data_IF_108713548651
#
_entry.id   IF_108713548651
#
_cell.length_a   1.000
_cell.length_b   1.000
_cell.length_c   1.000
_cell.angle_alpha   90.00
_cell.angle_beta   90.00
_cell.angle_gamma   90.00
#
_symmetry.space_group_name_H-M   'P 1'
#
loop_
_entity.id
_entity.type
_entity.pdbx_description
1 polymer ?
#
# COMPACT_ATOMS: atom_id res chain seq x y z
N UNK A 1 9.87 18.10 27.76
CA UNK A 1 10.73 18.12 26.48
C UNK A 1 10.12 15.98 26.53
N UNK A 2 9.37 16.13 25.61
CA UNK A 2 8.80 14.59 24.85
C UNK A 2 9.50 14.18 24.12
N UNK A 3 9.76 12.05 24.48
CA UNK A 3 10.53 11.68 23.66
C UNK A 3 9.41 11.31 22.25
N UNK A 4 9.26 11.55 21.12
CA UNK A 4 8.96 10.81 20.57
C UNK A 4 9.34 9.70 19.42
N UNK A 5 9.05 8.75 19.42
CA UNK A 5 9.59 7.50 19.26
C UNK A 5 9.28 7.15 17.70
N UNK A 6 10.05 6.72 16.81
CA UNK A 6 10.02 6.38 15.10
C UNK A 6 11.06 4.77 15.16
N UNK A 7 10.36 3.67 15.38
CA UNK A 7 10.74 2.30 14.35
C UNK A 7 10.87 2.23 13.12
N UNK A 8 12.28 1.51 12.63
CA UNK A 8 12.40 1.42 10.86
C UNK A 8 13.17 0.23 10.85
N UNK A 9 12.63 -0.66 10.03
CA UNK A 9 13.47 -2.12 9.48
C UNK A 9 14.03 -1.69 8.21
N UNK A 10 15.37 -1.47 8.10
CA UNK A 10 16.21 -1.99 6.98
C UNK A 10 15.81 -3.21 5.83
N UNK A 11 14.62 -3.21 5.29
CA UNK A 11 14.65 -4.29 4.41
C UNK A 11 14.64 -4.30 2.88
N UNK A 12 16.45 -4.73 2.44
CA UNK A 12 16.82 -4.89 1.32
C UNK A 12 15.88 -6.14 0.27
N UNK A 13 15.25 -6.92 1.42
CA UNK A 13 14.57 -8.32 0.40
C UNK A 13 13.23 -7.73 -0.13
N UNK A 14 12.85 -6.68 0.04
CA UNK A 14 11.61 -6.18 -0.29
C UNK A 14 11.82 -4.63 -0.93
N UNK A 15 12.81 -4.43 -1.51
CA UNK A 15 13.44 -3.17 -2.48
C UNK A 15 13.88 -3.60 -4.39
N UNK A 16 13.13 -3.49 -4.99
CA UNK A 16 13.64 -3.05 -6.11
C UNK A 16 14.80 -2.36 -5.99
N UNK A 17 15.82 -2.83 -6.49
CA UNK A 17 17.75 -2.81 -6.63
C UNK A 17 17.11 -1.59 -7.68
N UNK A 18 18.00 -0.54 -6.45
CA UNK A 18 19.15 0.76 -6.40
C UNK A 18 18.51 2.03 -5.28
N UNK A 19 17.13 1.78 -4.65
CA UNK A 19 17.25 2.82 -3.77
C UNK A 19 17.26 2.63 -2.25
N UNK A 20 18.59 3.01 -1.86
CA UNK A 20 19.27 2.53 -0.57
C UNK A 20 18.49 3.86 0.35
N UNK A 21 17.55 4.54 0.33
CA UNK A 21 16.40 5.57 1.30
C UNK A 21 15.91 5.18 1.82
N UNK A 22 15.59 5.72 3.45
CA UNK A 22 14.31 5.33 4.18
C UNK A 22 13.95 6.70 4.38
N UNK A 23 12.49 7.10 4.95
CA UNK A 23 11.82 8.29 5.27
C UNK A 23 11.36 8.05 6.57
N UNK A 24 11.93 8.93 7.63
CA UNK A 24 10.94 9.37 8.92
C UNK A 24 10.14 10.23 8.71
N UNK A 25 8.77 10.31 9.05
CA UNK A 25 7.84 10.91 9.95
C UNK A 25 8.10 12.03 10.82
N UNK A 26 7.65 13.22 10.41
CA UNK A 26 8.14 14.24 11.75
C UNK A 26 7.24 15.70 11.82
N UNK A 27 5.94 14.88 10.97
CA UNK A 27 4.44 16.26 10.89
C UNK A 27 4.34 15.88 12.70
N UNK A 28 4.55 14.97 13.93
CA UNK A 28 3.99 15.14 14.80
C UNK A 28 5.22 15.46 16.02
N UNK A 29 6.41 15.81 15.34
CA UNK A 29 7.05 16.40 16.41
C UNK A 29 7.56 17.85 16.74
N UNK A 30 7.04 18.16 18.11
CA UNK A 30 7.23 19.76 18.39
C UNK A 30 8.35 19.94 18.60
N UNK A 31 8.62 21.28 18.77
CA UNK A 31 10.10 22.18 18.61
C UNK A 31 10.48 21.48 19.75
N UNK A 32 9.67 21.66 21.42
CA UNK A 32 10.30 20.86 22.74
C UNK A 32 10.60 19.49 22.73
N UNK A 33 10.00 18.89 21.49
CA UNK A 33 10.03 16.89 21.48
C UNK A 33 12.11 16.46 21.12
N UNK A 34 12.02 15.33 21.95
CA UNK A 34 12.96 14.71 21.35
C UNK A 34 12.64 13.68 20.05
N UNK A 35 13.42 13.39 18.71
CA UNK A 35 12.80 12.72 18.14
C UNK A 35 13.84 11.54 18.27
N UNK A 36 13.59 10.35 18.49
CA UNK A 36 14.59 9.08 18.71
C UNK A 36 13.85 7.95 17.45
N UNK A 37 14.80 7.88 17.00
CA UNK A 37 14.66 6.50 15.63
C UNK A 37 15.32 5.84 15.78
N UNK A 38 14.90 4.74 15.92
CA UNK A 38 15.17 3.23 16.05
C UNK A 38 15.42 2.54 14.64
N UNK A 39 16.35 1.85 14.60
CA UNK A 39 16.90 1.35 13.38
C UNK A 39 17.43 0.46 13.41
N UNK A 40 16.33 -0.88 12.87
CA UNK A 40 16.93 -2.59 12.55
C UNK A 40 17.01 -2.73 11.16
N UNK A 41 17.89 -3.88 11.03
CA UNK A 41 17.43 -4.82 9.86
C UNK A 41 17.31 -5.62 10.22
N UNK A 42 16.10 -5.85 8.57
CA UNK A 42 15.76 -7.69 8.53
C UNK A 42 16.41 -8.87 8.65
N UNK A 43 17.78 -8.51 8.06
CA UNK A 43 18.65 -10.07 8.22
C UNK A 43 19.64 -9.47 8.45
N UNK A 44 20.59 -8.80 8.99
CA UNK A 44 21.80 -8.70 9.80
C UNK A 44 21.53 -7.95 11.53
N UNK A 45 22.21 -8.52 11.90
CA UNK A 45 22.83 -7.85 13.46
C UNK A 45 23.33 -6.66 13.56
N UNK A 46 21.92 -5.68 13.14
CA UNK A 46 22.19 -4.27 13.10
C UNK A 46 21.28 -3.23 13.60
N UNK A 47 21.27 -2.91 14.80
CA UNK A 47 20.37 -2.29 15.53
C UNK A 47 20.56 -0.66 15.91
N UNK A 48 20.59 0.21 15.53
CA UNK A 48 20.91 1.86 15.92
C UNK A 48 20.05 2.34 16.44
N UNK A 49 20.07 3.49 17.19
CA UNK A 49 19.08 4.54 17.97
C UNK A 49 19.84 6.09 17.52
N UNK A 50 19.03 6.83 16.95
CA UNK A 50 19.34 8.02 17.10
C UNK A 50 18.96 9.21 17.48
N UNK A 51 19.17 9.70 18.13
CA UNK A 51 18.39 11.03 18.49
C UNK A 51 18.67 12.21 17.72
N UNK A 52 17.24 13.55 17.46
CA UNK A 52 17.36 14.91 16.87
C UNK A 52 16.65 15.23 17.82
N UNK A 53 16.85 16.88 17.95
CA UNK A 53 16.39 17.44 18.30
C UNK A 53 15.08 17.84 17.58
N UNK A 54 13.80 18.24 18.19
CA UNK A 54 13.07 18.80 17.77
C UNK A 54 12.72 20.29 17.10
N UNK A 55 13.52 20.81 17.82
CA UNK A 55 13.64 22.03 17.07
C UNK A 55 14.08 22.09 15.44
N UNK A 56 15.05 20.62 14.78
CA UNK A 56 15.24 19.98 13.83
C UNK A 56 14.62 19.98 12.87
N UNK A 57 13.93 19.49 13.31
CA UNK A 57 12.71 18.07 12.39
C UNK A 57 11.24 19.14 12.45
N UNK A 58 10.97 20.05 13.46
CA UNK A 58 9.07 20.11 13.12
C UNK A 58 8.72 20.95 12.63
N UNK A 59 9.60 21.52 11.61
CA UNK A 59 9.36 22.61 10.53
C UNK A 59 9.28 21.54 9.28
N UNK A 60 9.49 20.22 9.65
CA UNK A 60 9.85 19.13 8.30
C UNK A 60 8.50 18.70 8.33
N UNK A 61 8.20 18.46 7.05
CA UNK A 61 7.52 17.05 7.05
C UNK A 61 7.64 15.78 7.24
N UNK A 62 9.29 15.37 7.18
CA UNK A 62 9.90 14.44 7.29
C UNK A 62 11.66 14.86 7.21
N UNK A 63 12.11 13.84 7.55
CA UNK A 63 14.14 13.46 7.32
C UNK A 63 14.32 11.95 6.74
N UNK A 64 15.14 12.05 6.02
CA UNK A 64 15.63 11.11 5.56
C UNK A 64 16.93 9.81 6.09
N UNK A 65 17.04 9.17 5.49
CA UNK A 65 18.43 8.52 5.86
C UNK A 65 18.75 7.32 4.81
N UNK A 66 19.97 7.24 4.30
CA UNK A 66 20.55 6.29 3.54
C UNK A 66 21.30 4.97 4.19
N UNK A 67 21.12 4.04 3.33
CA UNK A 67 21.62 3.00 4.00
C UNK A 67 22.74 2.57 3.11
N UNK A 68 24.01 2.50 3.95
CA UNK A 68 25.04 2.09 2.75
C UNK A 68 25.53 0.52 3.70
N UNK A 69 25.07 -0.20 2.69
CA UNK A 69 25.90 -1.34 3.41
C UNK A 69 27.02 -1.82 2.77
N UNK A 70 28.34 -2.16 3.01
CA UNK A 70 29.55 -2.61 2.75
C UNK A 70 30.02 -3.82 2.89
N UNK A 71 28.76 -4.71 3.56
CA UNK A 71 29.13 -6.22 3.74
C UNK A 71 29.38 -6.46 5.14
N UNK A 72 30.47 -6.02 5.94
CA UNK A 72 30.47 -6.25 7.16
C UNK A 72 30.13 -5.09 7.92
N UNK A 73 29.76 -4.01 7.65
CA UNK A 73 29.39 -3.00 8.18
C UNK A 73 28.04 -2.38 7.50
N UNK A 74 27.66 -1.25 8.26
CA UNK A 74 26.35 -0.79 7.80
C UNK A 74 26.40 0.71 8.13
N UNK A 75 26.18 1.35 7.96
CA UNK A 75 26.45 2.83 8.06
C UNK A 75 25.21 3.78 7.46
N UNK A 76 24.73 4.89 7.95
CA UNK A 76 23.74 5.58 8.41
C UNK A 76 23.92 7.01 7.84
N UNK A 77 23.60 7.43 6.38
CA UNK A 77 23.68 8.59 6.45
C UNK A 77 22.43 9.60 5.91
N UNK A 78 21.91 10.52 7.23
CA UNK A 78 21.26 11.31 7.43
C UNK A 78 21.09 12.15 6.20
N UNK A 79 19.90 12.83 5.80
CA UNK A 79 19.42 14.06 4.92
C UNK A 79 18.02 14.62 5.54
N UNK A 80 18.25 16.38 5.74
CA UNK A 80 16.93 16.45 6.01
C UNK A 80 17.50 17.07 7.97
N UNK A 81 18.08 16.54 8.59
CA UNK A 81 18.59 17.20 9.97
C UNK A 81 20.11 15.65 10.22
N UNK A 82 20.36 16.17 11.44
CA UNK A 82 21.81 15.18 11.66
C UNK A 82 21.44 15.18 13.31
N UNK A 83 21.59 13.80 13.31
CA UNK A 83 21.48 13.31 14.91
C UNK A 83 22.46 13.76 16.33
N UNK A 84 21.60 13.99 16.98
CA UNK A 84 22.68 14.78 18.01
C UNK A 84 23.84 13.54 18.90
N UNK A 85 25.09 14.29 18.55
CA UNK A 85 26.26 13.37 19.01
C UNK A 85 26.84 13.19 18.01
N UNK A 86 26.59 12.94 16.59
CA UNK A 86 27.22 12.56 14.95
C UNK A 86 27.75 14.19 14.70
N UNK A 87 29.71 13.45 14.54
CA UNK A 87 30.45 14.57 13.71
C UNK A 87 30.13 14.48 12.66
N UNK A 88 29.84 15.98 11.80
CA UNK A 88 29.71 16.04 10.76
C UNK A 88 30.89 15.56 9.71
N UNK A 89 30.65 14.79 8.50
CA UNK A 89 32.15 15.12 7.11
C UNK A 89 30.99 15.58 6.19
N UNK A 90 31.43 17.10 6.30
CA UNK A 90 30.76 17.39 5.03
C UNK A 90 31.05 16.88 3.46
N UNK A 91 30.32 17.09 3.18
CA UNK A 91 30.51 16.47 1.30
C UNK A 91 29.75 17.70 0.04
N UNK A 92 31.02 18.72 -0.39
CA UNK A 92 30.83 19.92 -1.03
C UNK A 92 29.91 19.48 -2.31
N UNK A 93 29.22 20.23 -3.24
CA UNK A 93 28.46 19.70 -4.17
C UNK A 93 29.18 19.73 -5.52
N UNK A 94 29.51 19.06 -6.61
CA UNK A 94 30.09 19.06 -7.68
C UNK A 94 29.02 19.52 -8.95
N UNK A 95 29.59 20.06 -10.09
CA UNK A 95 28.92 20.92 -11.42
C UNK A 95 28.51 20.00 -11.79
N UNK A 96 27.40 20.25 -12.65
CA UNK A 96 26.12 20.12 -13.84
C UNK A 96 27.16 20.09 -15.17
N UNK A 97 27.12 19.06 -16.00
CA UNK A 97 27.45 18.82 -17.35
C UNK A 97 26.48 19.67 -18.27
N UNK A 98 26.63 20.63 -19.18
CA UNK A 98 25.59 21.56 -20.58
C UNK A 98 26.33 20.20 -21.60
N UNK A 99 25.57 19.90 -22.26
CA UNK A 99 26.01 19.50 -23.95
C UNK A 99 24.49 18.87 -24.46
N UNK A 100 23.95 19.84 -25.23
CA UNK A 100 23.78 19.97 -26.81
C UNK A 100 22.77 18.86 -27.78
N UNK A 101 21.96 19.74 -28.52
CA UNK A 101 21.10 18.88 -29.41
C UNK A 101 22.05 18.63 -30.32
N UNK A 102 21.12 17.36 -30.83
CA UNK A 102 21.35 16.34 -32.17
C UNK A 102 19.95 15.66 -32.45
N UNK A 103 19.32 15.88 -33.18
CA UNK A 103 18.13 14.87 -33.88
C UNK A 103 18.97 13.86 -34.72
N UNK A 104 18.08 12.56 -35.23
CA UNK A 104 17.46 12.16 -35.76
C UNK A 104 16.76 10.93 -35.49
N UNK A 105 15.78 10.73 -36.35
CA UNK A 105 14.92 10.39 -36.89
C UNK A 105 14.93 8.31 -36.82
N UNK A 106 13.97 7.91 -36.01
CA UNK A 106 13.37 6.22 -36.19
C UNK A 106 14.28 5.16 -35.63
N UNK A 107 13.36 3.88 -35.46
CA UNK A 107 11.82 3.71 -35.10
C UNK A 107 11.22 3.88 -33.81
N UNK A 108 10.05 3.90 -33.55
CA UNK A 108 9.59 3.35 -32.18
C UNK A 108 9.25 2.44 -31.51
N UNK A 109 10.21 1.92 -30.87
CA UNK A 109 10.66 0.91 -29.86
C UNK A 109 9.15 1.23 -29.19
N UNK A 110 8.36 0.49 -28.31
CA UNK A 110 7.60 0.69 -26.95
C UNK A 110 8.57 0.46 -25.68
N UNK A 111 8.76 2.11 -24.98
CA UNK A 111 9.15 2.04 -24.15
C UNK A 111 8.44 1.12 -23.08
N UNK A 112 9.00 -0.05 -22.30
CA UNK A 112 8.55 -0.63 -20.91
C UNK A 112 8.26 0.63 -20.08
N UNK A 113 7.08 0.49 -19.36
CA UNK A 113 6.87 1.13 -18.50
C UNK A 113 7.48 0.87 -17.40
N UNK A 114 8.01 1.55 -16.61
CA UNK A 114 8.53 1.31 -15.12
C UNK A 114 7.71 1.53 -13.83
N UNK A 115 6.77 1.26 -13.89
CA UNK A 115 5.86 1.41 -12.89
C UNK A 115 5.00 0.35 -12.61
N UNK A 116 4.95 -1.00 -13.08
CA UNK A 116 4.29 -2.25 -13.10
C UNK A 116 4.12 -2.69 -11.54
N UNK A 117 2.93 -2.50 -10.93
CA UNK A 117 2.31 -3.41 -9.98
C UNK A 117 2.19 -4.84 -9.65
N UNK A 118 1.76 -5.23 -8.27
CA UNK A 118 1.17 -6.79 -8.55
C UNK A 118 0.32 -6.54 -7.74
N UNK A 119 -1.13 -7.41 -7.77
CA UNK A 119 -2.06 -7.99 -6.81
C UNK A 119 -1.03 -8.91 -5.91
N UNK A 120 -2.25 -8.97 -4.82
CA UNK A 120 -1.56 -10.20 -3.85
C UNK A 120 -2.54 -11.39 -4.03
N UNK A 121 -2.02 -12.33 -3.49
CA UNK A 121 -2.97 -13.60 -3.56
C UNK A 121 -4.44 -13.58 -2.67
N UNK A 122 -5.80 -14.28 -3.69
CA UNK A 122 -6.92 -14.03 -2.75
C UNK A 122 -6.99 -14.57 -1.51
N UNK A 123 -7.68 -13.58 -0.31
CA UNK A 123 -7.83 -14.06 1.09
C UNK A 123 -9.22 -14.67 0.83
N UNK A 124 -9.44 -16.25 0.80
CA UNK A 124 -10.31 -16.92 0.82
C UNK A 124 -9.98 -17.92 1.45
N UNK A 125 -11.66 -18.93 1.47
CA UNK A 125 -11.03 -20.55 1.75
C UNK A 125 -12.86 -21.13 1.13
N UNK A 126 -12.67 -22.74 1.27
CA UNK A 126 -13.58 -23.57 0.26
C UNK A 126 -14.92 -22.82 1.08
N UNK A 127 -15.17 -22.35 2.44
CA UNK A 127 -16.64 -21.52 2.59
C UNK A 127 -16.87 -20.51 2.39
N UNK A 128 -15.79 -19.66 1.17
CA UNK A 128 -16.35 -18.63 0.82
C UNK A 128 -17.56 -18.34 0.42
N UNK A 129 -18.70 -17.57 0.49
CA UNK A 129 -19.85 -17.08 -0.24
C UNK A 129 -19.65 -15.94 -0.49
N UNK A 130 -19.32 -15.13 -0.43
CA UNK A 130 -18.82 -13.78 -0.75
C UNK A 130 -17.39 -13.33 -1.27
N UNK A 131 -17.47 -13.04 -2.10
CA UNK A 131 -16.13 -11.88 -2.88
C UNK A 131 -16.37 -10.31 -3.14
N UNK A 132 -14.96 -9.68 -2.71
CA UNK A 132 -15.47 -8.53 -2.78
C UNK A 132 -14.01 -8.33 -3.87
N UNK A 133 -14.26 -7.79 -5.01
CA UNK A 133 -13.22 -6.90 -5.88
C UNK A 133 -12.82 -5.78 -5.99
N UNK A 134 -11.64 -5.52 -5.47
CA UNK A 134 -11.28 -4.14 -5.67
C UNK A 134 -10.26 -3.97 -6.87
N UNK A 135 -9.94 -3.23 -7.11
CA UNK A 135 -9.45 -2.47 -8.69
C UNK A 135 -7.78 -3.64 -8.66
N UNK A 136 -6.70 -2.75 -8.00
CA UNK A 136 -5.52 -2.99 -7.08
C UNK A 136 -5.32 -2.20 -6.09
N UNK A 137 -4.62 -2.96 -5.82
CA UNK A 137 -3.74 -2.74 -4.29
C UNK A 137 -3.61 -1.18 -4.35
N UNK A 138 -3.86 -0.38 -3.56
CA UNK A 138 -2.95 1.19 -3.82
C UNK A 138 -1.27 0.87 -2.94
N UNK A 139 -0.42 1.96 -3.09
CA UNK A 139 0.86 2.18 -3.02
C UNK A 139 0.99 1.41 -1.10
N UNK A 140 -0.08 1.91 -0.96
CA UNK A 140 -0.06 1.63 0.77
C UNK A 140 -0.22 0.23 1.45
N UNK A 141 -0.99 -0.24 0.70
CA UNK A 141 -1.25 -1.55 0.50
C UNK A 141 -0.14 -2.31 0.27
N UNK A 142 0.87 -1.94 -0.67
CA UNK A 142 1.64 -2.43 -1.12
C UNK A 142 2.85 -3.24 -0.42
N UNK A 143 3.08 -1.63 0.22
CA UNK A 143 4.14 -1.55 1.39
C UNK A 143 4.39 -2.07 2.20
N UNK A 144 2.65 -2.16 2.81
CA UNK A 144 2.66 -3.25 4.30
C UNK A 144 2.23 -4.55 3.66
N UNK A 145 1.88 -5.16 2.95
CA UNK A 145 1.72 -6.34 2.10
C UNK A 145 0.23 -6.78 2.82
N UNK A 146 -0.54 -5.53 3.16
CA UNK A 146 -2.21 -5.79 3.67
C UNK A 146 -3.23 -5.06 2.38
N UNK A 147 -3.91 -6.16 1.94
CA UNK A 147 -5.43 -5.63 1.34
C UNK A 147 -5.69 -4.60 2.57
N UNK A 148 -6.03 -3.18 1.75
CA UNK A 148 -6.69 -2.06 2.58
C UNK A 148 -5.66 -1.69 3.63
N UNK A 149 -4.50 -1.53 3.74
CA UNK A 149 -3.90 -1.26 4.59
C UNK A 149 -3.61 0.43 4.85
N UNK A 150 -4.19 1.40 4.17
CA UNK A 150 -4.31 2.66 4.24
C UNK A 150 -5.11 2.77 5.53
N UNK A 151 -4.36 3.84 6.51
CA UNK A 151 -5.14 3.77 8.01
C UNK A 151 -6.03 4.35 7.40
N UNK A 152 -6.72 5.70 6.81
CA UNK A 152 -8.16 5.93 6.11
C UNK A 152 -8.67 5.43 5.06
N UNK A 153 -8.45 4.28 4.57
CA UNK A 153 -9.12 3.22 4.25
C UNK A 153 -10.63 2.71 5.12
N UNK A 154 -11.78 2.83 4.27
CA UNK A 154 -13.04 2.90 5.79
C UNK A 154 -13.42 1.03 5.28
N UNK A 155 -12.76 0.42 4.49
CA UNK A 155 -12.64 -1.39 4.61
C UNK A 155 -13.35 -2.08 5.60
N UNK A 156 -12.15 -2.16 6.21
CA UNK A 156 -12.49 -2.83 7.72
C UNK A 156 -13.13 -2.61 8.68
N UNK A 157 -13.46 -0.96 8.54
CA UNK A 157 -14.29 -0.74 9.79
C UNK A 157 -16.08 -0.98 9.08
N UNK A 158 -15.79 -0.89 7.82
CA UNK A 158 -17.08 -1.27 7.18
C UNK A 158 -17.79 -2.44 7.49
N UNK A 159 -16.53 -3.58 6.99
CA UNK A 159 -17.16 -5.23 7.30
C UNK A 159 -17.49 -5.41 8.78
N UNK A 160 -16.73 -4.85 9.79
CA UNK A 160 -17.25 -5.44 11.08
C UNK A 160 -18.39 -4.51 11.13
N UNK A 161 -18.38 -3.61 11.06
CA UNK A 161 -19.49 -2.53 11.03
C UNK A 161 -20.95 -3.83 10.50
N UNK A 162 -20.99 -4.18 9.11
CA UNK A 162 -22.11 -5.15 8.88
C UNK A 162 -22.33 -5.98 9.15
N UNK A 163 -21.49 -6.99 9.63
CA UNK A 163 -21.28 -8.24 9.93
C UNK A 163 -21.58 -8.03 11.71
N UNK A 164 -21.88 -6.93 12.26
CA UNK A 164 -21.68 -6.99 13.52
C UNK A 164 -20.93 -7.43 14.68
N UNK A 165 -19.18 -7.31 14.13
CA UNK A 165 -18.06 -8.09 14.54
C UNK A 165 -17.33 -6.66 14.98
N UNK A 166 -16.57 -6.73 16.17
CA UNK A 166 -15.33 -5.98 16.73
C UNK A 166 -14.36 -5.41 15.43
N UNK A 167 -14.28 -4.06 15.55
CA UNK A 167 -13.06 -3.49 14.52
C UNK A 167 -11.81 -4.33 14.95
N UNK A 168 -11.03 -5.19 13.62
CA UNK A 168 -9.68 -5.83 14.17
C UNK A 168 -8.61 -5.07 14.36
N UNK A 169 -7.75 -5.56 15.06
CA UNK A 169 -6.77 -4.90 14.98
C UNK A 169 -5.33 -4.66 14.61
N UNK A 170 -5.29 -6.14 14.21
CA UNK A 170 -3.75 -6.97 13.70
C UNK A 170 -4.83 -7.46 12.37
N UNK A 171 -3.50 -7.80 11.50
CA UNK A 171 -3.89 -8.27 10.14
C UNK A 171 -4.19 -9.76 10.22
N UNK A 172 -3.70 -10.32 11.31
CA UNK A 172 -4.44 -11.73 11.58
C UNK A 172 -5.69 -11.63 11.92
N UNK A 173 -6.17 -10.58 12.96
CA UNK A 173 -7.59 -10.77 12.75
C UNK A 173 -8.32 -10.24 11.84
N UNK A 174 -7.91 -9.66 10.92
CA UNK A 174 -8.67 -9.43 9.60
C UNK A 174 -9.22 -10.09 8.79
N UNK A 175 -8.01 -10.67 8.78
CA UNK A 175 -8.17 -12.06 8.03
C UNK A 175 -9.06 -13.48 8.58
N UNK A 176 -8.93 -13.12 9.60
CA UNK A 176 -10.02 -14.49 10.88
C UNK A 176 -12.03 -13.67 10.80
N UNK A 177 -11.66 -12.27 11.04
CA UNK A 177 -12.85 -11.76 10.61
C UNK A 177 -13.85 -12.19 9.19
N UNK A 178 -12.68 -11.86 8.27
CA UNK A 178 -12.87 -12.60 6.78
C UNK A 178 -13.18 -13.85 6.51
N UNK A 179 -12.48 -14.75 7.14
CA UNK A 179 -13.17 -15.94 7.30
C UNK A 179 -14.15 -16.66 8.12
N UNK A 180 -14.76 -15.94 8.80
CA UNK A 180 -15.60 -16.83 9.72
C UNK A 180 -16.65 -15.63 9.44
N UNK A 181 -16.60 -14.96 8.22
CA UNK A 181 -17.96 -14.00 7.78
C UNK A 181 -18.00 -14.46 6.63
N UNK A 182 -17.14 -15.43 6.23
CA UNK A 182 -17.35 -16.50 4.42
C UNK A 182 -17.19 -15.36 3.29
N UNK A 183 -16.31 -14.26 4.13
CA UNK A 183 -16.19 -12.62 2.96
C UNK A 183 -14.56 -13.20 2.95
N UNK A 184 -14.63 -13.73 1.31
CA UNK A 184 -13.11 -13.11 0.76
C UNK A 184 -12.73 -12.33 -0.39
N UNK A 185 -11.64 -11.85 -0.51
CA UNK A 185 -11.08 -10.67 -0.81
C UNK A 185 -9.92 -10.87 -1.89
N UNK A 186 -10.29 -9.88 -3.47
CA UNK A 186 -9.01 -10.06 -4.45
C UNK A 186 -9.72 -8.94 -4.91
N UNK A 187 -8.46 -8.76 -5.99
CA UNK A 187 -8.68 -7.91 -6.63
C UNK A 187 -8.93 -8.18 -8.09
N UNK A 188 -9.45 -7.58 -9.21
CA UNK A 188 -9.53 -7.42 -10.57
C UNK A 188 -8.16 -7.69 -11.58
N UNK A 189 -7.32 -6.62 -11.25
CA UNK A 189 -6.53 -6.72 -11.93
C UNK A 189 -5.17 -7.41 -10.99
N UNK A 190 -4.49 -8.51 -11.48
CA UNK A 190 -3.45 -9.11 -11.33
C UNK A 190 -2.06 -7.88 -11.51
N UNK A 191 -1.89 -7.58 -12.49
CA UNK A 191 -0.69 -6.61 -12.72
C UNK A 191 -0.78 -5.31 -13.42
N UNK A 192 -0.68 -4.11 -13.25
CA UNK A 192 -1.15 -3.20 -14.36
C UNK A 192 0.17 -1.99 -14.15
N UNK A 193 0.61 -1.10 -14.63
CA UNK A 193 1.39 0.25 -14.83
C UNK A 193 0.58 1.11 -13.89
N UNK A 194 0.83 1.52 -12.98
CA UNK A 194 0.06 2.52 -11.93
C UNK A 194 0.63 3.60 -11.27
N UNK A 195 0.95 4.82 -11.81
CA UNK A 195 1.50 6.05 -11.01
C UNK A 195 0.45 6.48 -9.80
N UNK A 196 1.28 5.71 -8.80
CA UNK A 196 0.62 6.38 -7.77
C UNK A 196 -0.81 5.23 -7.56
N UNK A 197 -1.58 5.88 -6.31
CA UNK A 197 -2.74 5.00 -5.68
C UNK A 197 -4.13 5.18 -6.47
N UNK A 198 -4.00 5.88 -7.57
CA UNK A 198 -5.40 6.40 -8.40
C UNK A 198 -5.83 5.67 -9.40
N UNK A 199 -7.02 5.20 -8.89
CA UNK A 199 -7.37 4.11 -9.82
C UNK A 199 -7.48 4.83 -11.43
N UNK A 200 -7.47 5.46 -11.79
CA UNK A 200 -7.37 6.38 -13.44
C UNK A 200 -6.08 6.26 -13.62
N UNK A 201 -4.88 6.20 -13.00
CA UNK A 201 -3.64 5.85 -13.52
C UNK A 201 -3.50 4.77 -13.84
N UNK A 202 -4.34 3.41 -13.78
CA UNK A 202 -3.78 2.05 -14.15
C UNK A 202 -4.02 1.88 -15.92
N UNK A 203 -2.96 1.33 -16.12
CA UNK A 203 -2.71 1.25 -17.83
C UNK A 203 -2.04 -0.14 -17.46
N UNK A 204 -2.10 -1.16 -19.14
CA UNK A 204 -1.42 -2.05 -19.56
C UNK A 204 -2.17 -2.90 -18.61
N UNK A 205 -3.59 -3.35 -18.13
CA UNK A 205 -3.42 -4.12 -16.47
C UNK A 205 -4.06 -5.58 -17.32
N UNK A 206 -3.18 -6.31 -16.60
CA UNK A 206 -3.55 -8.23 -16.51
C UNK A 206 -4.72 -8.37 -15.41
N UNK A 207 -5.70 -9.29 -16.05
CA UNK A 207 -6.44 -9.72 -15.08
C UNK A 207 -6.19 -10.92 -14.28
N UNK A 208 -6.26 -10.90 -13.11
CA UNK A 208 -6.36 -12.51 -12.30
C UNK A 208 -7.25 -13.44 -12.78
N UNK A 209 -7.32 -14.80 -11.94
CA UNK A 209 -7.64 -15.69 -12.59
C UNK A 209 -9.06 -15.77 -11.89
N UNK A 210 -9.91 -15.14 -11.94
CA UNK A 210 -10.96 -15.08 -11.53
C UNK A 210 -12.05 -16.04 -11.85
N UNK A 211 -11.71 -16.76 -13.01
CA UNK A 211 -12.62 -17.91 -13.66
C UNK A 211 -12.70 -19.17 -12.59
N UNK A 212 -10.97 -19.60 -12.74
CA UNK A 212 -10.75 -20.33 -12.01
C UNK A 212 -11.06 -20.47 -10.76
N UNK A 213 -10.68 -19.22 -9.83
CA UNK A 213 -10.97 -19.26 -8.66
C UNK A 213 -12.64 -18.90 -8.02
N UNK A 214 -13.20 -18.88 -9.09
CA UNK A 214 -14.73 -19.08 -8.95
C UNK A 214 -15.19 -20.32 -9.46
N UNK A 215 -14.81 -21.03 -10.40
CA UNK A 215 -14.88 -22.64 -10.65
C UNK A 215 -14.05 -23.25 -8.67
N UNK A 216 -13.56 -22.85 -8.39
CA UNK A 216 -13.11 -23.66 -7.15
C UNK A 216 -14.01 -23.21 -6.23
N UNK A 217 -14.39 -22.57 -6.26
CA UNK A 217 -15.27 -22.23 -4.65
C UNK A 217 -16.70 -22.49 -5.16
N UNK A 218 -17.04 -23.44 -5.24
CA UNK A 218 -18.59 -23.84 -5.51
C UNK A 218 -19.62 -23.39 -4.66
N UNK A 219 -19.38 -22.47 -3.26
CA UNK A 219 -20.16 -22.19 -2.23
C UNK A 219 -20.27 -20.68 -2.53
N UNK A 220 -19.48 -19.89 -3.56
CA UNK A 220 -19.64 -18.50 -4.07
C UNK A 220 -20.98 -18.08 -4.87
N UNK A 221 -21.83 -17.02 -3.70
CA UNK A 221 -23.23 -16.51 -4.81
C UNK A 221 -23.16 -14.86 -5.10
N UNK A 222 -21.56 -14.21 -4.13
CA UNK A 222 -22.43 -13.28 -4.33
C UNK A 222 -21.22 -12.48 -4.90
N UNK A 223 -20.57 -11.79 -5.90
CA UNK A 223 -19.50 -10.72 -6.17
C UNK A 223 -19.89 -9.62 -5.73
N UNK A 224 -18.97 -8.77 -5.32
CA UNK A 224 -19.34 -7.25 -4.65
C UNK A 224 -18.43 -6.08 -5.10
N UNK A 225 -18.39 -5.58 -6.01
CA UNK A 225 -16.89 -4.80 -6.39
C UNK A 225 -16.70 -3.24 -5.85
N UNK A 226 -15.77 -3.38 -5.46
CA UNK A 226 -15.50 -2.11 -4.66
C UNK A 226 -15.18 -1.29 -5.25
N UNK A 227 -16.18 -0.04 -5.77
CA UNK A 227 -15.69 0.48 -6.59
C UNK A 227 -16.33 0.40 -8.70
N UNK A 228 -16.63 1.74 -9.09
CA UNK A 228 -16.95 1.25 -10.14
C UNK A 228 -15.59 1.32 -11.45
N UNK A 229 -14.73 1.10 -11.16
CA UNK A 229 -13.55 1.00 -11.87
C UNK A 229 -13.21 -0.74 -11.68
N UNK A 230 -13.59 -1.66 -10.64
CA UNK A 230 -13.14 -3.00 -10.57
C UNK A 230 -14.49 -3.57 -11.57
N UNK A 231 -15.57 -2.89 -10.87
CA UNK A 231 -16.84 -2.88 -11.63
C UNK A 231 -16.31 -3.08 -13.45
N UNK A 232 -16.13 -1.83 -14.07
CA UNK A 232 -15.63 -1.90 -15.44
C UNK A 232 -14.68 -2.92 -15.74
N UNK A 233 -13.51 -3.20 -14.72
CA UNK A 233 -12.58 -3.57 -15.43
C UNK A 233 -12.71 -5.65 -15.29
N UNK A 234 -13.79 -6.05 -14.14
CA UNK A 234 -14.32 -7.28 -13.89
C UNK A 234 -15.42 -7.43 -15.81
N UNK A 235 -15.98 -6.53 -16.49
CA UNK A 235 -17.02 -6.34 -17.10
C UNK A 235 -16.11 -6.47 -18.51
N UNK A 236 -14.87 -6.03 -18.69
CA UNK A 236 -13.78 -6.00 -19.57
C UNK A 236 -13.48 -7.58 -20.30
N UNK A 237 -13.24 -8.54 -19.05
CA UNK A 237 -12.00 -9.25 -19.07
C UNK A 237 -13.03 -11.01 -18.58
N UNK A 238 -14.38 -10.62 -18.15
CA UNK A 238 -14.88 -11.73 -17.43
C UNK A 238 -16.12 -11.55 -17.87
N UNK A 239 -17.20 -12.64 -18.19
CA UNK A 239 -18.67 -13.10 -18.27
C UNK A 239 -19.24 -12.99 -17.29
N UNK A 240 -20.40 -12.21 -16.46
CA UNK A 240 -21.52 -13.05 -15.83
C UNK A 240 -21.68 -14.41 -15.87
N UNK A 241 -22.07 -14.90 -14.76
CA UNK A 241 -22.30 -16.34 -14.37
C UNK A 241 -22.93 -15.85 -13.92
N UNK A 242 -24.78 -16.25 -14.77
CA UNK A 242 -26.32 -16.48 -14.26
C UNK A 242 -26.58 -16.81 -12.79
N UNK A 243 -25.80 -17.95 -11.96
CA UNK A 243 -25.99 -18.57 -10.86
C UNK A 243 -25.16 -17.55 -9.72
N UNK A 244 -24.56 -16.57 -10.10
CA UNK A 244 -24.07 -15.40 -9.09
C UNK A 244 -24.88 -13.99 -9.41
N UNK A 245 -24.68 -13.70 -7.91
CA UNK A 245 -25.24 -11.94 -7.62
C UNK A 245 -23.85 -11.06 -7.95
N UNK A 246 -24.43 -10.26 -8.93
CA UNK A 246 -23.33 -9.23 -8.66
C UNK A 246 -23.54 -7.65 -8.45
N UNK A 247 -22.72 -7.24 -7.08
CA UNK A 247 -23.38 -6.17 -6.60
C UNK A 247 -22.58 -4.83 -6.74
N UNK A 248 -22.78 -3.91 -7.11
CA UNK A 248 -22.24 -2.61 -7.52
C UNK A 248 -22.07 -1.82 -5.90
N UNK A 249 -20.55 -1.82 -5.40
CA UNK A 249 -20.36 -1.14 -4.08
C UNK A 249 -19.39 0.31 -4.39
N UNK A 250 -19.85 1.21 -3.35
CA UNK A 250 -18.90 2.61 -3.36
C UNK A 250 -17.44 2.50 -3.15
N UNK A 251 -16.62 2.98 -3.58
CA UNK A 251 -15.70 2.60 -3.12
C UNK A 251 -15.12 2.73 -1.93
N UNK A 252 -14.74 2.03 -0.78
CA UNK A 252 -14.07 1.70 0.64
C UNK A 252 -13.00 3.06 0.53
N UNK A 253 -11.79 3.68 -0.47
CA UNK A 253 -10.85 4.46 -1.01
C UNK A 253 -11.20 5.80 -0.09
N UNK A 254 -9.90 6.37 0.65
CA UNK A 254 -10.28 8.19 1.21
C UNK A 254 -10.33 9.01 0.56
N UNK A 255 -10.54 8.67 -0.98
CA UNK A 255 -10.55 9.28 -2.08
C UNK A 255 -12.36 9.37 -2.67
N UNK A 256 -12.91 8.26 -1.57
CA UNK A 256 -14.47 8.61 -1.79
C UNK A 256 -15.09 9.45 -0.88
N UNK A 257 -15.28 10.62 -0.69
CA UNK A 257 -15.53 11.81 0.46
C UNK A 257 -17.32 12.12 0.44
N UNK A 258 -17.75 11.38 -0.85
CA UNK A 258 -19.28 12.26 -1.22
C UNK A 258 -20.09 10.72 -0.33
N UNK A 259 -19.69 10.24 0.82
CA UNK A 259 -20.70 9.27 0.78
C UNK A 259 -20.58 9.17 2.66
N UNK A 260 -21.21 9.47 3.25
CA UNK A 260 -21.32 9.42 5.01
C UNK A 260 -21.27 7.90 4.93
N UNK A 261 -20.41 7.79 6.53
CA UNK A 261 -20.07 6.12 6.85
C UNK A 261 -21.51 5.36 7.16
N UNK A 262 -22.50 5.67 7.18
CA UNK A 262 -23.63 4.91 7.89
C UNK A 262 -24.98 4.50 6.20
N UNK A 263 -24.65 5.66 5.48
CA UNK A 263 -24.90 5.18 4.10
C UNK A 263 -23.95 4.26 3.23
N UNK A 264 -22.81 4.51 3.39
CA UNK A 264 -22.15 3.49 2.74
C UNK A 264 -21.73 2.26 3.23
N UNK A 265 -22.39 1.88 4.81
CA UNK A 265 -22.78 0.64 5.43
C UNK A 265 -23.91 -0.13 4.99
N UNK A 266 -25.05 1.04 4.72
CA UNK A 266 -26.22 0.39 4.42
C UNK A 266 -26.24 0.15 2.50
N UNK A 267 -25.72 0.45 2.24
CA UNK A 267 -25.41 -0.13 0.93
C UNK A 267 -24.49 -1.31 0.38
N UNK A 268 -23.73 -1.08 1.26
CA UNK A 268 -22.56 -2.53 1.97
C UNK A 268 -23.51 -3.73 2.52
N UNK A 269 -24.55 -3.42 3.28
CA UNK A 269 -24.89 -4.73 3.62
C UNK A 269 -25.88 -5.60 2.80
N UNK A 270 -26.06 -5.12 1.46
CA UNK A 270 -26.73 -5.97 0.54
C UNK A 270 -25.75 -6.83 0.32
N UNK A 271 -24.39 -7.12 0.51
CA UNK A 271 -23.92 -8.30 0.09
C UNK A 271 -24.13 -9.22 1.08
N UNK A 272 -24.77 -9.50 2.21
CA UNK A 272 -25.06 -10.18 2.89
C UNK A 272 -26.23 -10.76 2.75
N UNK A 273 -27.24 -9.98 2.09
CA UNK A 273 -28.71 -10.89 1.56
C UNK A 273 -28.57 -11.77 0.38
N UNK A 274 -28.89 -13.07 1.30
CA UNK A 274 -29.22 -14.14 0.50
C UNK A 274 -30.42 -14.03 -0.40
#
# INVERSE_FOLDING_TARGET
MTEIIRNRTIRPSTRLEKSKSYKIDTKTVYRGDILVVNIDHETKSFRKSYKFNGSDVAHKDSISFRVNDYGTTIDISWSGATPIGTASKATTPAPKPLTKKVVDKAPVSKSVSTHTKTSFDPISNADTTILILGTMPGDKSLELGEYYGHSRNRFWKIISTITDNDLPITYTDKKALLLKTKIGIWDVAHKANRKGSLDSAIEDEEPNDLDNFIAKHKNLKVIGFNGTKSQALFDKYFDRKSDLKYISLPSTSPANTGIDFDSICKLWRQILTK
#
